data_IF_350905569676
#
_entry.id   IF_350905569676
#
_cell.length_a   1.000
_cell.length_b   1.000
_cell.length_c   1.000
_cell.angle_alpha   90.00
_cell.angle_beta   90.00
_cell.angle_gamma   90.00
#
_symmetry.space_group_name_H-M   'P 1'
#
loop_
_entity.id
_entity.type
_entity.pdbx_description
1 polymer ?
#
# COMPACT_ATOMS: atom_id res chain seq x y z
N UNK A 1 13.51 13.36 -27.88
CA UNK A 1 13.07 12.18 -27.14
C UNK A 1 12.01 12.08 -26.54
N UNK A 2 11.02 11.54 -25.86
CA UNK A 2 10.16 11.33 -24.39
C UNK A 2 11.15 10.88 -23.23
N UNK A 3 11.15 11.84 -22.21
CA UNK A 3 12.25 11.37 -20.89
C UNK A 3 11.48 10.77 -20.36
N UNK A 4 12.18 10.05 -19.39
CA UNK A 4 11.68 9.12 -18.39
C UNK A 4 10.59 8.83 -17.66
N UNK A 5 10.28 9.97 -18.20
CA UNK A 5 8.50 10.04 -17.18
C UNK A 5 7.20 9.74 -17.90
N UNK A 6 7.59 8.67 -19.33
CA UNK A 6 6.71 8.28 -19.69
C UNK A 6 6.58 6.94 -19.00
N UNK A 7 7.51 6.11 -19.11
CA UNK A 7 8.19 4.74 -18.06
C UNK A 7 7.63 4.95 -16.79
N UNK A 8 8.01 6.41 -16.11
CA UNK A 8 7.19 6.44 -14.45
C UNK A 8 5.89 6.76 -14.30
N UNK A 9 5.42 6.80 -15.62
CA UNK A 9 4.00 7.46 -15.00
C UNK A 9 3.00 6.28 -14.64
N UNK A 10 2.88 5.35 -14.79
CA UNK A 10 2.24 4.37 -13.30
C UNK A 10 2.99 4.58 -12.16
N UNK A 11 3.83 4.48 -12.21
CA UNK A 11 4.68 4.28 -10.91
C UNK A 11 4.16 5.70 -10.15
N UNK A 12 3.82 6.56 -10.64
CA UNK A 12 3.53 8.43 -9.87
C UNK A 12 2.07 8.31 -9.94
N UNK A 13 0.99 7.66 -10.63
CA UNK A 13 -0.34 7.33 -10.66
C UNK A 13 -0.17 6.37 -9.50
N UNK A 14 0.09 5.54 -9.10
CA UNK A 14 0.08 4.37 -8.28
C UNK A 14 0.51 5.36 -6.99
N UNK A 15 1.65 6.26 -6.65
CA UNK A 15 1.71 6.86 -5.72
C UNK A 15 1.22 7.80 -5.30
N UNK A 16 0.23 8.43 -6.34
CA UNK A 16 -0.59 9.46 -6.00
C UNK A 16 -2.20 9.04 -5.56
N UNK A 17 -2.89 7.57 -5.51
CA UNK A 17 -3.66 6.74 -5.29
C UNK A 17 -3.41 6.51 -3.95
N UNK A 18 -2.02 5.98 -3.63
CA UNK A 18 -1.93 5.80 -2.25
C UNK A 18 -1.86 6.17 -0.99
N UNK A 19 -0.90 7.70 -1.42
CA UNK A 19 -0.99 8.55 -1.03
C UNK A 19 -1.83 9.30 -0.27
N UNK A 20 -1.95 9.97 1.23
CA UNK A 20 -2.37 10.46 1.86
C UNK A 20 -2.62 12.02 1.38
N UNK A 21 -4.37 12.30 1.29
CA UNK A 21 -4.04 14.16 0.70
C UNK A 21 -4.63 15.08 1.85
N UNK A 22 -3.99 16.10 2.12
CA UNK A 22 -4.26 17.08 3.39
C UNK A 22 -5.45 16.78 3.29
N UNK A 23 -6.21 17.35 2.29
CA UNK A 23 -7.38 17.67 2.04
C UNK A 23 -8.45 17.03 2.69
N UNK A 24 -8.30 15.81 2.36
CA UNK A 24 -9.09 14.35 3.31
C UNK A 24 -8.82 13.75 4.39
N UNK A 25 -7.43 13.98 4.20
CA UNK A 25 -7.07 13.32 5.54
C UNK A 25 -6.80 11.71 5.11
N UNK A 26 -7.26 11.45 4.03
CA UNK A 26 -7.49 10.05 3.06
C UNK A 26 -6.68 9.82 1.76
N UNK A 27 -6.13 8.56 1.63
CA UNK A 27 -5.81 8.33 0.48
C UNK A 27 -7.03 8.11 -0.56
N UNK A 28 -7.04 8.50 -1.92
CA UNK A 28 -7.95 8.38 -3.10
C UNK A 28 -8.27 6.81 -2.89
N UNK A 29 -8.05 5.91 -3.25
CA UNK A 29 -7.58 4.24 -2.87
C UNK A 29 -8.86 3.93 -1.96
N UNK A 30 -7.82 4.14 -0.41
CA UNK A 30 -8.80 4.19 0.87
C UNK A 30 -10.80 4.90 0.67
N UNK A 31 -10.29 6.12 0.01
CA UNK A 31 -12.33 6.61 0.02
C UNK A 31 -12.56 5.77 -1.33
N UNK A 32 -11.86 4.89 -1.99
CA UNK A 32 -12.81 4.12 -3.06
C UNK A 32 -13.41 2.77 -2.40
N UNK A 33 -12.32 2.42 -1.81
CA UNK A 33 -12.39 0.67 -1.42
C UNK A 33 -12.65 0.48 0.37
N UNK A 34 -12.46 1.53 0.75
CA UNK A 34 -13.00 1.63 2.46
C UNK A 34 -11.81 0.69 3.32
N UNK A 35 -10.72 0.72 2.10
CA UNK A 35 -9.21 -0.39 2.72
C UNK A 35 -7.61 0.49 2.45
N UNK A 36 -6.94 0.22 3.35
CA UNK A 36 -5.73 1.06 3.07
C UNK A 36 -5.13 -0.11 1.76
N UNK A 37 -4.05 0.60 0.91
CA UNK A 37 -4.05 -0.15 -0.19
C UNK A 37 -2.16 -0.83 0.17
N UNK A 38 -2.65 -1.95 -0.22
CA UNK A 38 -1.18 -3.47 -0.22
C UNK A 38 -0.70 -2.75 -0.54
N UNK A 39 0.35 -3.02 -0.60
CA UNK A 39 1.71 -2.10 -0.78
C UNK A 39 2.89 -3.68 -1.63
N UNK A 40 3.49 -3.13 -3.14
CA UNK A 40 4.36 -4.47 -3.14
C UNK A 40 5.49 -4.92 -2.21
N UNK A 41 5.88 -3.86 -1.45
CA UNK A 41 6.96 -4.64 -0.19
C UNK A 41 6.12 -5.45 0.87
N UNK A 42 4.51 -4.84 1.16
CA UNK A 42 3.80 -5.45 2.11
C UNK A 42 3.49 -7.13 1.83
N UNK A 43 4.06 -7.84 0.65
CA UNK A 43 3.97 -9.14 -0.04
C UNK A 43 5.51 -10.13 0.08
N UNK A 44 6.60 -9.10 0.64
CA UNK A 44 7.88 -9.83 0.97
C UNK A 44 7.85 -9.27 2.15
N UNK A 45 7.50 -8.22 3.22
CA UNK A 45 7.52 -8.29 4.50
C UNK A 45 6.01 -8.02 4.83
N UNK A 46 5.39 -9.01 5.54
CA UNK A 46 3.93 -8.95 6.08
C UNK A 46 4.18 -7.62 7.13
N UNK A 47 2.53 -7.14 6.77
CA UNK A 47 2.22 -5.68 7.91
C UNK A 47 1.23 -6.31 8.38
N UNK A 48 -0.04 -5.75 9.36
CA UNK A 48 -1.11 -6.04 9.66
C UNK A 48 -2.07 -6.02 8.72
N UNK A 49 -1.84 -6.16 7.17
CA UNK A 49 -2.57 -5.53 6.21
C UNK A 49 -2.76 -7.14 5.84
N UNK A 50 -1.65 -7.33 5.74
CA UNK A 50 -1.46 -8.78 4.50
C UNK A 50 -0.81 -10.23 5.43
N UNK A 51 -0.60 -9.67 6.61
CA UNK A 51 -0.34 -11.08 7.60
C UNK A 51 -1.28 -12.41 8.36
N UNK A 52 -1.12 -13.54 7.32
CA UNK A 52 -2.08 -14.60 7.43
C UNK A 52 -2.62 -15.30 8.83
N UNK A 53 -3.18 -13.78 9.54
CA UNK A 53 -4.33 -14.07 10.65
C UNK A 53 -4.76 -15.46 11.15
N UNK A 54 -4.68 -16.05 10.01
CA UNK A 54 -5.49 -17.94 10.30
C UNK A 54 -4.21 -18.64 10.59
N UNK A 55 -3.07 -18.61 10.59
CA UNK A 55 -2.13 -18.93 10.68
C UNK A 55 -1.15 -18.68 11.98
N UNK A 56 -0.87 -17.30 12.15
CA UNK A 56 -0.21 -16.99 12.89
C UNK A 56 -1.34 -17.39 14.42
N UNK A 57 -0.43 -18.20 15.49
CA UNK A 57 -0.90 -18.52 16.64
C UNK A 57 -0.23 -17.97 17.73
N UNK A 58 0.98 -16.98 18.24
CA UNK A 58 1.44 -16.38 18.63
C UNK A 58 1.86 -15.60 18.59
N UNK A 59 2.61 -14.50 19.87
CA UNK A 59 2.77 -13.21 20.07
C UNK A 59 3.82 -13.15 19.19
N UNK A 60 4.55 -14.17 19.15
CA UNK A 60 6.01 -13.49 18.90
C UNK A 60 6.17 -13.50 16.71
N UNK A 61 4.60 -14.46 16.31
CA UNK A 61 4.26 -14.29 14.87
C UNK A 61 3.67 -13.34 14.78
N UNK A 62 3.37 -12.21 15.81
CA UNK A 62 2.55 -10.44 15.13
C UNK A 62 4.33 -9.71 15.54
N UNK A 63 5.05 -10.36 15.69
CA UNK A 63 6.68 -9.46 16.18
C UNK A 63 7.75 -9.42 14.97
N UNK A 64 7.42 -10.59 14.19
CA UNK A 64 8.12 -10.67 13.38
C UNK A 64 8.48 -10.22 11.98
#
# INVERSE_FOLDING_TARGET
LPGLWVDNLPTVLLANRISVQESTGYSPYQMITGQNPVLPIELALPTWQTLPFRQVRTRDGLLA
#
